data_IF_401748186663
#
_entry.id   IF_401748186663
#
_cell.length_a   1.000
_cell.length_b   1.000
_cell.length_c   1.000
_cell.angle_alpha   90.00
_cell.angle_beta   90.00
_cell.angle_gamma   90.00
#
_symmetry.space_group_name_H-M   'P 1'
#
loop_
_entity.id
_entity.type
_entity.pdbx_description
1 polymer ?
#
# COMPACT_ATOMS: atom_id res chain seq x y z
N UNK A 1 6.82 18.75 -9.49
CA UNK A 1 6.70 17.18 -9.62
C UNK A 1 5.23 17.30 -10.82
N UNK A 2 5.43 16.57 -11.97
CA UNK A 2 4.59 16.30 -12.71
C UNK A 2 3.26 15.47 -11.92
N UNK A 3 2.57 15.71 -11.46
CA UNK A 3 1.00 15.42 -10.65
C UNK A 3 1.06 14.08 -11.26
N UNK A 4 2.12 12.76 -10.78
CA UNK A 4 1.55 11.29 -11.05
C UNK A 4 0.64 10.61 -10.20
N UNK A 5 -0.39 11.05 -10.83
CA UNK A 5 -1.11 9.82 -10.05
C UNK A 5 -1.22 8.31 -10.33
N UNK A 6 -1.62 8.15 -9.03
CA UNK A 6 -1.53 7.18 -8.42
C UNK A 6 -3.25 6.01 -8.78
N UNK A 7 -2.33 4.94 -9.18
CA UNK A 7 -3.35 4.02 -9.57
C UNK A 7 -3.80 2.43 -8.78
N UNK A 8 -4.70 2.24 -8.82
CA UNK A 8 -4.63 0.57 -7.71
C UNK A 8 -5.01 -0.61 -8.95
N UNK A 9 -4.40 -1.41 -8.89
CA UNK A 9 -4.45 -2.23 -10.17
C UNK A 9 -4.28 -3.66 -9.70
N UNK A 10 -5.38 -4.62 -10.04
CA UNK A 10 -5.22 -5.50 -9.92
C UNK A 10 -4.36 -6.26 -11.02
N UNK A 11 -3.13 -7.18 -10.77
CA UNK A 11 -2.67 -7.88 -11.69
C UNK A 11 -3.04 -9.15 -11.83
N UNK A 12 -2.90 -10.28 -12.90
CA UNK A 12 -3.44 -10.98 -13.35
C UNK A 12 -3.41 -12.29 -12.70
N UNK A 13 -2.40 -12.05 -11.68
CA UNK A 13 -2.27 -12.93 -10.61
C UNK A 13 -2.90 -13.08 -9.24
N UNK A 14 -3.88 -12.33 -9.25
CA UNK A 14 -4.94 -11.59 -8.31
C UNK A 14 -4.06 -10.75 -6.96
N UNK A 15 -2.76 -10.37 -7.58
CA UNK A 15 -2.42 -9.35 -6.43
C UNK A 15 -2.55 -7.67 -6.45
N UNK A 16 -2.43 -7.07 -5.88
CA UNK A 16 -3.28 -5.59 -5.83
C UNK A 16 -2.02 -4.64 -5.66
N UNK A 17 -1.80 -4.13 -6.55
CA UNK A 17 -0.67 -2.78 -6.86
C UNK A 17 -0.57 -1.34 -6.47
N UNK A 18 -0.42 -0.72 -6.20
CA UNK A 18 -0.17 0.80 -6.13
C UNK A 18 0.87 0.89 -7.10
N UNK A 19 0.45 1.82 -8.30
CA UNK A 19 1.94 2.50 -8.98
C UNK A 19 1.46 3.95 -9.59
N UNK A 20 1.82 4.49 -10.23
CA UNK A 20 2.02 5.71 -10.79
C UNK A 20 1.62 5.22 -12.09
N UNK A 21 0.37 6.44 -12.29
CA UNK A 21 -0.58 6.29 -13.46
C UNK A 21 0.49 6.14 -14.82
N UNK A 22 0.56 5.50 -16.25
CA UNK A 22 1.13 5.63 -17.17
C UNK A 22 0.07 6.14 -18.16
N UNK A 23 0.22 6.92 -19.39
CA UNK A 23 -0.61 7.34 -19.96
C UNK A 23 -0.36 6.42 -21.40
N UNK A 24 0.75 5.70 -21.45
CA UNK A 24 1.09 4.70 -22.98
C UNK A 24 1.04 3.52 -22.25
N UNK A 25 -0.09 3.02 -21.54
CA UNK A 25 -0.25 1.55 -21.27
C UNK A 25 1.09 0.71 -20.63
N UNK A 26 2.39 1.23 -20.68
CA UNK A 26 3.71 0.68 -20.10
C UNK A 26 3.54 0.31 -18.53
N UNK A 27 3.16 -1.24 -18.22
CA UNK A 27 3.72 -1.26 -16.86
C UNK A 27 5.03 -0.77 -15.99
N UNK A 28 4.29 0.49 -15.15
CA UNK A 28 5.29 1.10 -13.92
C UNK A 28 5.84 0.06 -13.28
N UNK A 29 6.79 0.22 -12.58
CA UNK A 29 7.35 -0.64 -11.48
C UNK A 29 5.86 -0.25 -10.47
N UNK A 30 5.88 -1.15 -9.43
CA UNK A 30 4.66 -1.12 -8.36
C UNK A 30 5.53 -0.45 -7.09
N UNK A 31 4.68 1.03 -6.59
CA UNK A 31 5.27 1.15 -5.21
C UNK A 31 5.05 0.34 -4.11
N UNK A 32 3.65 -0.35 -4.42
CA UNK A 32 3.85 -1.34 -3.18
C UNK A 32 2.73 -2.52 -3.97
N UNK A 33 2.35 -3.72 -3.25
CA UNK A 33 1.77 -4.86 -3.64
C UNK A 33 1.57 -5.49 -2.18
N UNK A 34 0.02 -5.81 -1.95
CA UNK A 34 -0.96 -6.05 -1.37
C UNK A 34 -1.39 -7.01 -1.95
N UNK A 35 -1.13 -8.54 -1.41
CA UNK A 35 -0.96 -9.71 -1.35
C UNK A 35 -2.39 -10.00 -0.26
N UNK A 36 -3.14 -10.67 -0.52
CA UNK A 36 -4.64 -10.68 -0.07
C UNK A 36 -5.20 -12.70 0.14
N UNK A 37 -4.86 -13.29 0.91
CA UNK A 37 -5.20 -14.22 0.85
C UNK A 37 -6.14 -15.26 -0.05
N UNK A 38 -6.11 -16.28 -0.53
CA UNK A 38 -7.17 -16.86 -1.54
C UNK A 38 -8.46 -16.97 -0.25
N UNK A 39 -8.12 -17.76 0.99
CA UNK A 39 -9.05 -17.86 1.81
C UNK A 39 -9.74 -16.40 2.43
N UNK A 40 -9.23 -15.27 2.19
CA UNK A 40 -9.57 -14.13 2.56
C UNK A 40 -10.42 -13.67 1.13
N UNK A 41 -9.95 -13.81 0.11
CA UNK A 41 -10.60 -13.24 -1.20
C UNK A 41 -11.93 -13.97 -1.32
N UNK A 42 -11.98 -15.15 -0.94
CA UNK A 42 -13.07 -16.36 -1.34
C UNK A 42 -14.14 -15.70 0.03
N UNK A 43 -14.10 -15.48 1.18
CA UNK A 43 -14.49 -15.11 2.24
C UNK A 43 -15.09 -13.27 1.29
N UNK A 44 -14.54 -12.78 1.08
CA UNK A 44 -14.82 -11.32 0.89
C UNK A 44 -15.41 -11.41 -0.44
N UNK A 45 -15.38 -12.57 -1.47
CA UNK A 45 -15.75 -12.28 -2.57
C UNK A 45 -14.95 -10.84 -3.40
N UNK A 46 -16.15 -10.06 -4.51
CA UNK A 46 -15.78 -9.15 -4.68
C UNK A 46 -15.46 -7.74 -3.87
N UNK A 47 -15.13 -7.96 -2.52
CA UNK A 47 -14.85 -6.93 -1.47
C UNK A 47 -13.68 -6.36 -1.14
N UNK A 48 -13.02 -7.92 -1.65
CA UNK A 48 -11.26 -7.79 -1.24
C UNK A 48 -10.79 -6.36 -2.10
N UNK A 49 -11.25 -6.35 -3.38
CA UNK A 49 -10.75 -5.07 -3.78
C UNK A 49 -11.12 -3.86 -3.54
N UNK A 50 -12.18 -3.85 -2.94
CA UNK A 50 -12.74 -2.33 -1.70
C UNK A 50 -12.08 -2.39 -0.85
N UNK A 51 -11.51 -3.14 0.13
CA UNK A 51 -11.16 -3.70 1.05
C UNK A 51 -9.36 -2.74 0.79
N UNK A 52 -8.85 -3.43 -0.63
CA UNK A 52 -7.06 -2.86 -0.69
C UNK A 52 -7.54 -1.58 -1.09
N UNK A 53 -8.87 -0.84 -1.60
CA UNK A 53 -8.47 0.45 -2.08
C UNK A 53 -8.42 1.35 -0.31
N UNK A 54 -9.52 0.89 0.35
CA UNK A 54 -9.66 1.85 2.06
C UNK A 54 -8.16 1.18 2.24
N UNK A 55 -7.50 0.35 2.38
CA UNK A 55 -6.13 0.20 3.69
C UNK A 55 -5.25 1.43 2.61
N UNK A 56 -5.38 1.25 0.88
CA UNK A 56 -4.04 2.41 0.03
C UNK A 56 -4.32 3.78 0.53
N UNK A 57 -6.26 3.91 0.07
CA UNK A 57 -6.50 5.43 0.33
C UNK A 57 -6.43 5.94 2.28
N UNK A 58 -6.79 5.06 2.98
CA UNK A 58 -6.29 5.21 4.34
C UNK A 58 -5.16 5.22 5.10
N UNK A 59 -3.72 4.67 4.53
CA UNK A 59 -2.41 4.86 4.71
C UNK A 59 -1.59 6.08 4.13
N UNK A 60 -2.27 6.37 2.85
CA UNK A 60 -2.36 8.04 2.48
C UNK A 60 -2.66 8.92 3.00
N UNK A 61 -3.83 8.81 3.09
CA UNK A 61 -4.65 9.77 3.97
C UNK A 61 -3.56 10.19 5.57
N UNK A 62 -3.46 9.02 6.06
CA UNK A 62 -2.63 9.20 7.28
C UNK A 62 -1.25 9.77 7.33
N UNK A 63 -0.41 9.44 6.55
CA UNK A 63 0.91 9.91 5.79
C UNK A 63 0.89 11.47 5.61
N UNK A 64 -0.53 12.05 5.02
CA UNK A 64 -0.49 13.32 4.22
C UNK A 64 -0.97 13.82 5.42
N UNK A 65 -1.88 13.37 6.49
CA UNK A 65 -3.12 14.30 7.56
C UNK A 65 -1.72 15.25 8.61
N UNK A 66 -0.64 15.09 8.88
CA UNK A 66 0.01 16.22 9.02
C UNK A 66 -0.27 15.85 10.78
N UNK A 67 0.35 14.66 11.28
CA UNK A 67 0.60 15.09 12.77
C UNK A 67 1.58 13.60 12.57
N UNK A 68 3.06 13.78 13.06
CA UNK A 68 4.12 13.19 13.55
C UNK A 68 3.46 11.94 14.37
N UNK A 69 3.30 10.77 13.11
CA UNK A 69 2.33 9.64 13.45
C UNK A 69 3.65 8.80 13.92
N UNK A 70 5.19 8.95 13.26
CA UNK A 70 6.25 7.80 14.35
C UNK A 70 6.75 9.52 15.10
N UNK A 71 6.55 9.95 16.60
CA UNK A 71 7.01 11.08 16.81
C UNK A 71 8.68 10.13 17.24
N UNK A 72 9.86 10.91 16.64
CA UNK A 72 10.88 10.77 17.98
C UNK A 72 11.57 9.83 17.98
N UNK A 73 10.74 8.44 17.48
CA UNK A 73 11.70 7.47 17.35
C UNK A 73 12.52 6.79 16.56
N UNK A 74 12.74 7.54 15.58
CA UNK A 74 13.62 7.72 14.64
C UNK A 74 15.25 6.89 14.50
N UNK A 75 15.33 8.20 15.60
CA UNK A 75 16.78 7.92 16.12
C UNK A 75 17.34 6.77 17.08
N UNK A 76 16.29 6.07 17.59
CA UNK A 76 16.64 4.58 18.26
C UNK A 76 16.69 3.66 17.20
N UNK A 77 16.70 3.80 16.54
CA UNK A 77 16.40 2.53 14.95
C UNK A 77 17.64 2.07 13.95
N UNK A 78 18.31 2.56 14.64
CA UNK A 78 19.55 2.28 13.40
C UNK A 78 20.68 0.85 14.22
N UNK A 79 20.27 0.87 15.47
CA UNK A 79 21.43 -0.46 15.96
C UNK A 79 19.99 -1.41 16.11
N UNK A 80 18.76 -1.42 15.92
CA UNK A 80 17.94 -2.84 16.38
C UNK A 80 17.76 -3.68 15.40
N UNK A 81 18.36 -4.73 14.83
CA UNK A 81 18.18 -5.75 13.74
C UNK A 81 16.70 -5.80 13.30
N UNK A 82 16.63 -5.62 12.00
CA UNK A 82 15.22 -5.84 11.06
C UNK A 82 14.01 -6.77 11.66
N UNK A 83 13.53 -6.55 12.94
CA UNK A 83 12.38 -7.34 13.37
C UNK A 83 11.51 -6.60 12.94
N UNK A 84 10.20 -7.14 12.31
CA UNK A 84 9.45 -7.36 11.90
C UNK A 84 8.79 -5.49 12.69
N UNK A 85 8.24 -4.64 12.53
CA UNK A 85 7.39 -3.72 12.67
C UNK A 85 6.11 -4.43 13.06
N UNK A 86 5.56 -4.80 14.26
CA UNK A 86 4.70 -5.49 14.63
C UNK A 86 3.49 -4.37 15.26
N UNK A 87 2.40 -3.81 14.83
CA UNK A 87 1.50 -2.85 15.86
C UNK A 87 0.11 -4.06 16.11
N UNK A 88 0.18 -3.49 17.42
CA UNK A 88 -0.87 -4.39 18.17
C UNK A 88 -2.26 -3.40 17.97
#
# INVERSE_FOLDING_TARGET
>A
MKESYLEIVELDNGDIVLRPASEDGESVEPLATLVISDTTKSYLKERYFELAKCMFHAGIDFVYSDESAFGDDAEYMEDMEMRPKILH
#
